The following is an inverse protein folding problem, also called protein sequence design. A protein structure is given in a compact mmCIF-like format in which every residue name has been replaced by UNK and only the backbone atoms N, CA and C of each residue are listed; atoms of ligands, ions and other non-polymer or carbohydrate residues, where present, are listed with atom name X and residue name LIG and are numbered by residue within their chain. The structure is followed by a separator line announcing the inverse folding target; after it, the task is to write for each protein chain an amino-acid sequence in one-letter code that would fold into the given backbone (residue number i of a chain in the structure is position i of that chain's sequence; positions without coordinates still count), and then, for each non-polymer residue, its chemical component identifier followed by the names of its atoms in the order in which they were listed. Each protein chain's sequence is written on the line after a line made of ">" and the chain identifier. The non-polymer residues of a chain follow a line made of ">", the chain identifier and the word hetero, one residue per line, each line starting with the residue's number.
data_IF_848977374347
#
_entry.id   IF_848977374347
#
_cell.length_a   1.000
_cell.length_b   1.000
_cell.length_c   1.000
_cell.angle_alpha   90.00
_cell.angle_beta   90.00
_cell.angle_gamma   90.00
#
_symmetry.space_group_name_H-M   'P 1'
#
loop_
_entity.id
_entity.type
_entity.pdbx_description
1 polymer ?
#
# COMPACT_ATOMS: atom_id res chain seq x y z
N UNK A 1 -32.46 -2.17 -18.07
CA UNK A 1 -31.85 -3.03 -18.49
C UNK A 1 -30.17 -3.10 -17.67
N UNK A 2 -30.53 -4.94 -17.43
CA UNK A 2 -29.37 -5.17 -16.33
C UNK A 2 -28.24 -5.23 -17.66
N UNK A 3 -26.99 -5.16 -17.33
CA UNK A 3 -25.39 -4.51 -17.62
C UNK A 3 -24.88 -6.14 -17.84
N UNK A 4 -24.37 -6.65 -19.29
CA UNK A 4 -23.65 -8.18 -19.38
C UNK A 4 -22.49 -7.59 -18.87
N UNK A 5 -21.85 -8.78 -18.03
CA UNK A 5 -20.91 -8.59 -17.04
C UNK A 5 -20.13 -8.94 -18.78
N UNK A 6 -19.26 -7.86 -18.69
CA UNK A 6 -17.82 -7.79 -19.52
C UNK A 6 -17.04 -8.83 -19.46
N UNK A 7 -16.95 -9.63 -20.10
CA UNK A 7 -15.98 -11.07 -20.19
C UNK A 7 -14.54 -10.79 -20.89
N UNK A 8 -13.17 -10.91 -20.57
CA UNK A 8 -12.34 -10.97 -21.72
C UNK A 8 -11.61 -10.09 -21.11
N UNK A 9 -10.76 -9.62 -22.12
CA UNK A 9 -9.27 -8.10 -21.79
C UNK A 9 -9.94 -7.00 -21.78
N UNK A 10 -11.49 -6.66 -22.26
CA UNK A 10 -12.08 -5.88 -21.85
C UNK A 10 -12.97 -5.07 -20.52
N UNK A 11 -12.70 -6.02 -19.50
CA UNK A 11 -12.71 -6.01 -18.04
C UNK A 11 -12.04 -5.49 -17.31
N UNK A 12 -10.49 -5.85 -17.73
CA UNK A 12 -9.79 -5.64 -16.98
C UNK A 12 -8.97 -4.14 -18.01
N UNK A 13 -9.44 -3.27 -18.47
CA UNK A 13 -9.24 -2.50 -19.26
C UNK A 13 -10.02 -1.38 -18.53
N UNK A 14 -11.22 -1.63 -17.53
CA UNK A 14 -11.71 -0.62 -16.62
C UNK A 14 -11.13 0.73 -16.11
N UNK A 15 -10.92 1.81 -16.18
CA UNK A 15 -10.25 2.46 -16.07
C UNK A 15 -9.98 2.63 -14.43
N UNK A 16 -8.86 1.69 -13.73
CA UNK A 16 -8.63 1.49 -12.40
C UNK A 16 -9.36 2.85 -11.38
N UNK A 17 -10.85 2.38 -11.20
CA UNK A 17 -11.45 3.66 -10.60
C UNK A 17 -10.89 4.89 -10.11
N UNK A 18 -10.69 5.93 -11.09
CA UNK A 18 -9.96 7.08 -10.79
C UNK A 18 -9.60 7.24 -8.94
N UNK A 19 -8.26 7.14 -8.52
CA UNK A 19 -8.15 6.36 -7.36
C UNK A 19 -8.27 7.92 -6.26
N UNK A 20 -9.70 7.47 -5.86
CA UNK A 20 -10.42 8.33 -5.13
C UNK A 20 -9.16 8.97 -4.17
N UNK A 21 -8.81 10.36 -3.89
CA UNK A 21 -7.77 11.02 -3.21
C UNK A 21 -8.86 10.62 -1.49
N UNK A 22 -8.49 8.85 -0.97
CA UNK A 22 -9.17 9.18 0.18
C UNK A 22 -8.52 9.54 1.30
N UNK A 23 -9.07 10.57 1.86
CA UNK A 23 -8.56 11.88 2.58
C UNK A 23 -8.66 11.02 3.92
N UNK A 24 -7.09 10.72 3.90
CA UNK A 24 -7.11 9.69 5.25
C UNK A 24 -7.33 10.66 6.56
N UNK A 25 -8.51 10.67 7.32
CA UNK A 25 -8.82 11.28 8.27
C UNK A 25 -7.76 10.93 9.71
N UNK A 26 -7.76 11.53 10.68
CA UNK A 26 -7.01 11.28 11.86
C UNK A 26 -7.74 9.94 12.81
N UNK A 27 -9.06 9.56 12.92
CA UNK A 27 -9.78 9.00 12.90
C UNK A 27 -9.72 7.39 12.17
N UNK A 28 -9.53 7.79 11.17
CA UNK A 28 -9.09 6.15 10.35
C UNK A 28 -7.93 5.89 10.71
N UNK A 29 -6.80 6.75 11.18
CA UNK A 29 -5.31 5.98 11.94
C UNK A 29 -5.41 5.06 13.35
N UNK A 30 -6.83 6.14 14.19
CA UNK A 30 -7.24 5.65 15.51
C UNK A 30 -7.80 4.59 15.32
N UNK A 31 -8.59 3.79 14.47
CA UNK A 31 -9.22 3.18 14.25
C UNK A 31 -8.43 1.90 13.22
N UNK A 32 -8.51 0.93 14.19
CA UNK A 32 -7.36 -0.59 13.41
C UNK A 32 -8.29 -0.64 12.18
N UNK A 33 -9.56 -1.18 12.44
CA UNK A 33 -10.70 -2.02 11.69
C UNK A 33 -10.63 -1.14 10.13
N UNK A 34 -10.81 -0.02 10.61
CA UNK A 34 -10.76 1.31 9.39
C UNK A 34 -9.44 1.11 8.54
N UNK A 35 -8.52 1.31 9.44
CA UNK A 35 -7.19 1.15 8.98
C UNK A 35 -7.18 -0.50 8.20
N UNK A 36 -7.14 -1.50 8.97
CA UNK A 36 -7.08 -2.54 7.79
C UNK A 36 -7.51 -2.52 6.88
N UNK A 37 -8.94 -2.32 6.39
CA UNK A 37 -9.66 -2.12 5.69
C UNK A 37 -9.37 -1.26 4.26
N UNK A 38 -8.90 -0.18 4.35
CA UNK A 38 -8.15 0.43 4.16
C UNK A 38 -6.36 0.21 3.16
N UNK A 39 -6.25 -0.66 4.11
CA UNK A 39 -5.05 -1.63 3.59
C UNK A 39 -4.92 -2.48 2.89
N UNK A 40 -6.01 -3.20 2.94
CA UNK A 40 -7.00 -4.10 2.02
C UNK A 40 -7.47 -3.74 0.66
N UNK A 41 -7.61 -2.64 0.59
CA UNK A 41 -8.06 -1.94 -0.89
C UNK A 41 -6.49 -1.42 -1.18
N UNK A 42 -5.84 -0.87 -0.67
CA UNK A 42 -4.74 -0.76 -1.61
C UNK A 42 -4.20 -2.04 -2.16
N UNK A 43 -4.45 -3.34 -1.01
CA UNK A 43 -3.44 -4.49 -1.47
C UNK A 43 -4.26 -5.31 -3.23
N UNK A 44 -5.65 -5.26 -3.11
CA UNK A 44 -6.57 -5.09 -4.10
C UNK A 44 -5.83 -4.61 -5.24
N UNK A 45 -6.06 -2.99 -5.26
CA UNK A 45 -5.29 -2.60 -6.32
C UNK A 45 -3.77 -3.18 -6.61
N UNK A 46 -3.10 -3.26 -5.76
CA UNK A 46 -1.73 -4.11 -6.17
C UNK A 46 -2.14 -5.27 -6.77
N UNK A 47 -2.58 -6.26 -6.22
CA UNK A 47 -3.21 -7.00 -7.07
C UNK A 47 -3.59 -7.05 -8.20
N UNK A 48 -4.73 -6.03 -8.46
CA UNK A 48 -5.07 -6.02 -10.25
C UNK A 48 -4.04 -5.47 -11.21
N UNK A 49 -3.08 -4.68 -10.88
CA UNK A 49 -1.78 -4.27 -11.35
C UNK A 49 -1.21 -5.52 -11.53
N UNK A 50 -0.97 -5.93 -10.63
CA UNK A 50 0.40 -7.57 -10.66
C UNK A 50 -0.92 -8.30 -12.11
N UNK A 51 -1.89 -8.83 -11.90
CA UNK A 51 -2.82 -9.14 -13.07
C UNK A 51 -2.57 -8.84 -14.19
N UNK A 52 -2.78 -7.49 -14.20
CA UNK A 52 -2.31 -6.87 -15.63
C UNK A 52 -0.83 -6.81 -16.11
N UNK A 53 -0.04 -7.01 -15.12
CA UNK A 53 1.63 -6.86 -15.66
C UNK A 53 1.63 -8.45 -16.09
N UNK A 54 1.51 -8.84 -15.48
CA UNK A 54 1.59 -10.60 -15.59
C UNK A 54 0.74 -11.00 -17.24
N UNK A 55 -0.36 -10.36 -17.50
CA UNK A 55 -0.77 -10.41 -18.96
C UNK A 55 -0.28 -9.82 -19.89
N UNK A 56 0.22 -8.44 -19.82
CA UNK A 56 0.65 -7.87 -21.07
C UNK A 56 1.76 -8.72 -21.13
N UNK A 57 2.93 -9.20 -20.34
CA UNK A 57 3.77 -10.35 -20.48
C UNK A 57 3.39 -11.50 -21.43
N UNK A 58 2.53 -12.07 -20.80
CA UNK A 58 2.27 -13.03 -21.62
C UNK A 58 1.65 -12.64 -23.07
N UNK A 59 0.97 -11.37 -23.21
CA UNK A 59 0.60 -10.91 -24.66
C UNK A 59 1.79 -10.75 -25.38
N UNK A 60 3.10 -10.19 -24.89
CA UNK A 60 4.28 -10.35 -25.85
C UNK A 60 5.45 -11.43 -26.27
N UNK A 61 5.32 -12.29 -25.43
CA UNK A 61 5.44 -13.90 -25.67
C UNK A 61 5.14 -14.35 -26.24
N UNK A 62 3.47 -14.22 -26.56
CA UNK A 62 2.45 -15.03 -27.51
C UNK A 62 3.06 -14.24 -28.81
N UNK A 63 3.00 -13.00 -29.26
CA UNK A 63 3.33 -12.04 -30.14
C UNK A 63 4.85 -12.82 -31.03
N UNK A 64 5.99 -12.76 -29.86
CA UNK A 64 7.33 -13.54 -29.92
C UNK A 64 7.03 -14.92 -30.89
N UNK A 65 6.65 -15.50 -30.44
CA UNK A 65 5.93 -17.36 -31.16
C UNK A 65 5.76 -16.87 -32.15
N UNK A 66 4.39 -15.93 -32.59
CA UNK A 66 4.20 -15.86 -33.90
C UNK A 66 5.02 -14.66 -34.82
N UNK A 67 6.03 -14.46 -34.43
CA UNK A 67 7.02 -14.00 -35.66
C UNK A 67 6.61 -12.19 -35.81
N UNK A 68 5.69 -11.85 -35.10
CA UNK A 68 5.42 -10.59 -35.55
C UNK A 68 6.10 -9.70 -34.82
N UNK A 69 6.75 -9.36 -34.07
CA UNK A 69 7.60 -8.29 -33.24
C UNK A 69 8.51 -7.70 -33.92
N UNK A 70 8.21 -6.65 -34.98
CA UNK A 70 9.41 -5.45 -35.13
C UNK A 70 9.34 -4.59 -33.63
N UNK A 71 10.84 -5.42 -32.84
CA UNK A 71 11.04 -4.76 -32.11
C UNK A 71 10.84 -3.11 -31.08
N UNK A 72 9.85 -2.41 -30.40
CA UNK A 72 10.72 -1.50 -29.81
C UNK A 72 9.31 -0.36 -29.79
N UNK A 73 9.67 0.45 -28.32
CA UNK A 73 8.48 1.74 -27.97
C UNK A 73 7.35 1.32 -27.45
N UNK A 74 6.09 0.39 -28.26
CA UNK A 74 4.85 0.98 -27.80
C UNK A 74 4.96 -0.27 -26.19
N UNK A 75 5.68 -1.57 -26.41
CA UNK A 75 5.61 -2.29 -25.20
C UNK A 75 6.62 -1.66 -24.27
N UNK A 76 7.43 -1.20 -24.79
CA UNK A 76 8.12 -0.55 -23.53
C UNK A 76 7.40 0.67 -22.87
N UNK A 77 6.90 1.28 -24.23
CA UNK A 77 5.67 2.37 -23.42
C UNK A 77 4.57 1.75 -22.41
N UNK A 78 4.05 0.42 -22.53
CA UNK A 78 3.09 -0.33 -21.70
C UNK A 78 3.64 -0.63 -20.74
N UNK A 79 4.96 -1.23 -20.24
CA UNK A 79 5.73 -1.64 -19.65
C UNK A 79 5.99 0.13 -18.62
N UNK A 80 6.07 0.71 -19.16
CA UNK A 80 6.56 2.13 -18.31
C UNK A 80 5.63 2.41 -17.92
N UNK A 81 4.80 2.51 -18.40
CA UNK A 81 3.02 2.75 -17.82
C UNK A 81 2.51 2.33 -17.00
N UNK A 82 2.74 0.76 -16.64
CA UNK A 82 2.06 0.19 -15.41
C UNK A 82 3.51 0.14 -14.44
N UNK A 83 4.57 0.49 -14.89
CA UNK A 83 5.64 0.66 -13.85
C UNK A 83 5.41 1.59 -12.84
N UNK A 84 4.82 3.07 -13.49
CA UNK A 84 4.58 4.38 -13.02
C UNK A 84 3.42 4.32 -12.24
N UNK A 85 2.26 3.53 -12.39
CA UNK A 85 0.92 3.07 -12.05
C UNK A 85 1.43 2.07 -10.30
N UNK A 86 2.39 1.13 -10.79
CA UNK A 86 2.95 0.17 -9.55
C UNK A 86 3.73 1.22 -8.52
N UNK A 87 4.46 2.20 -9.26
CA UNK A 87 5.55 3.14 -8.30
C UNK A 87 4.47 4.15 -7.27
N UNK A 88 3.59 4.66 -8.30
CA UNK A 88 2.90 5.79 -7.27
C UNK A 88 1.75 4.94 -6.34
N UNK A 89 0.88 4.30 -6.79
CA UNK A 89 0.25 2.99 -5.98
C UNK A 89 1.21 2.82 -4.41
N UNK A 90 2.44 2.70 -4.63
CA UNK A 90 3.48 1.96 -3.50
C UNK A 90 3.89 3.29 -2.86
N UNK A 91 3.95 4.35 -3.22
CA UNK A 91 4.39 5.87 -2.81
C UNK A 91 2.92 6.14 -2.04
N UNK A 92 1.99 6.00 -2.33
CA UNK A 92 1.13 6.63 -1.75
C UNK A 92 0.61 5.69 -0.80
N UNK A 93 0.52 4.20 -0.67
CA UNK A 93 0.63 3.32 0.01
C UNK A 93 1.58 3.89 1.67
N UNK A 94 2.59 4.42 0.89
CA UNK A 94 4.34 4.66 2.12
C UNK A 94 3.62 6.07 2.72
N UNK A 95 3.03 7.29 2.24
CA UNK A 95 2.87 7.78 2.66
C UNK A 95 1.24 8.05 4.22
N UNK A 96 0.35 7.31 3.53
CA UNK A 96 -0.71 6.57 4.83
C UNK A 96 -0.48 6.44 5.54
N UNK A 97 0.73 5.17 5.37
CA UNK A 97 1.01 4.27 6.71
C UNK A 97 1.79 5.26 7.84
N UNK A 98 3.06 6.08 6.89
CA UNK A 98 3.81 7.05 7.69
C UNK A 98 2.54 7.82 8.14
N UNK A 99 1.89 8.99 8.37
CA UNK A 99 0.91 9.57 8.17
C UNK A 99 0.54 9.00 9.42
N UNK A 100 -0.52 7.43 9.32
CA UNK A 100 -1.23 7.06 10.30
C UNK A 100 -0.19 6.61 11.45
N UNK A 101 1.05 5.95 11.72
CA UNK A 101 2.65 5.84 12.72
C UNK A 101 2.11 7.02 13.29
N UNK A 102 2.33 8.06 12.80
CA UNK A 102 2.56 9.73 12.71
C UNK A 102 1.51 9.63 13.99
N UNK A 103 0.23 9.90 13.67
CA UNK A 103 -1.39 10.23 14.45
C UNK A 103 -0.88 9.12 15.65
N UNK A 104 -0.63 8.24 15.74
CA UNK A 104 -0.73 6.98 16.81
C UNK A 104 0.44 7.09 17.43
N UNK A 105 2.16 7.38 17.16
CA UNK A 105 2.67 8.34 18.13
C UNK A 105 2.13 9.44 18.93
N UNK A 106 2.24 10.96 18.09
CA UNK A 106 1.44 11.50 19.03
C UNK A 106 0.32 11.00 20.31
N UNK A 107 -0.27 9.95 19.73
CA UNK A 107 -1.62 9.82 21.06
C UNK A 107 -0.73 9.54 21.70
N UNK A 108 0.08 8.37 21.89
CA UNK A 108 0.88 7.66 22.74
C UNK A 108 1.80 8.96 23.63
N UNK A 109 2.50 9.77 23.00
CA UNK A 109 3.04 10.65 23.63
C UNK A 109 2.43 11.71 24.55
N UNK A 110 0.88 12.02 23.76
CA UNK A 110 0.09 12.62 24.65
C UNK A 110 -0.31 12.39 25.75
N UNK A 111 -0.63 10.55 25.76
CA UNK A 111 -1.46 9.82 27.09
C UNK A 111 -0.15 9.56 27.52
N UNK A 112 1.06 9.55 27.68
CA UNK A 112 2.17 9.60 28.42
C UNK A 112 2.58 10.63 29.12
N UNK A 113 2.48 11.95 28.65
CA UNK A 113 2.74 12.68 29.00
C UNK A 113 1.84 13.44 30.33
N UNK A 114 0.06 12.85 29.76
CA UNK A 114 -0.66 12.86 30.94
C UNK A 114 -0.97 12.04 32.11
N UNK A 115 -0.15 10.87 32.05
CA UNK A 115 -0.04 10.18 32.94
C UNK A 115 1.25 10.27 34.03
N UNK A 116 2.08 11.27 33.10
CA UNK A 116 3.47 11.92 34.05
C UNK A 116 2.82 13.05 35.02
N UNK A 117 1.90 13.77 34.45
CA UNK A 117 1.39 15.23 35.20
C UNK A 117 0.42 14.79 35.79
N UNK A 118 -0.38 13.82 36.45
CA UNK A 118 -1.64 13.00 36.90
C UNK A 118 -1.20 12.65 38.30
N UNK A 119 -1.26 13.42 39.47
CA UNK A 119 -0.74 13.44 40.75
C UNK A 119 -1.92 12.35 41.38
N UNK A 120 -2.95 12.20 40.79
CA UNK A 120 -3.76 10.92 41.63
C UNK A 120 -3.45 9.42 41.05
N UNK A 121 -3.11 8.74 42.09
CA UNK A 121 -2.58 6.92 42.02
C UNK A 121 -3.88 6.33 40.99
N UNK A 122 -4.82 6.83 40.96
CA UNK A 122 -6.17 5.99 40.52
C UNK A 122 -6.05 6.75 38.97
N UNK A 123 -6.09 7.92 39.26
CA UNK A 123 -6.63 8.69 37.37
C UNK A 123 -5.03 8.11 36.44
N UNK A 124 -4.30 8.00 37.30
CA UNK A 124 -2.61 7.13 36.46
C UNK A 124 -2.47 5.90 35.92
N UNK A 125 -3.40 5.30 36.80
CA UNK A 125 -3.04 3.94 36.88
C UNK A 125 -4.22 3.32 35.64
N UNK A 126 -5.27 4.28 35.45
CA UNK A 126 -6.41 4.34 34.51
C UNK A 126 -5.83 4.49 33.00
N UNK A 127 -5.06 5.98 33.22
CA UNK A 127 -4.30 6.32 32.01
C UNK A 127 -3.16 5.28 31.27
N UNK A 128 -2.42 4.66 31.96
CA UNK A 128 -1.43 3.87 31.99
C UNK A 128 -2.15 2.34 31.42
N UNK A 129 -3.50 2.19 32.12
CA UNK A 129 -4.02 1.12 31.21
C UNK A 129 -4.79 1.22 29.69
N UNK A 130 -5.13 2.15 29.36
CA UNK A 130 -5.90 2.42 28.40
C UNK A 130 -4.07 2.83 27.64
N UNK A 131 -3.45 3.19 27.96
CA UNK A 131 -1.55 2.99 26.99
C UNK A 131 -1.36 1.92 26.77
N UNK A 132 -1.49 0.83 27.71
CA UNK A 132 -1.77 -0.45 27.49
C UNK A 132 -2.51 -0.93 27.05
N UNK A 133 -3.49 -1.01 26.58
CA UNK A 133 -4.47 -1.30 25.62
C UNK A 133 -4.47 -1.29 24.07
N UNK A 134 -4.19 0.12 24.21
CA UNK A 134 -3.78 0.86 22.63
C UNK A 134 -2.37 0.10 22.22
N UNK A 135 -1.62 -0.06 22.80
CA UNK A 135 -0.09 -0.95 22.73
C UNK A 135 -0.16 -2.13 22.27
N UNK A 136 -1.40 -3.11 22.78
CA UNK A 136 -1.63 -4.89 22.42
C UNK A 136 -2.47 -4.16 21.09
N UNK A 137 -3.52 -3.53 20.71
CA UNK A 137 -4.23 -3.54 19.62
C UNK A 137 -2.67 -2.97 18.10
N UNK A 138 -1.67 -2.66 18.67
CA UNK A 138 -1.02 -2.14 17.68
C UNK A 138 0.06 -3.44 17.65
N UNK A 139 0.31 -4.75 18.46
CA UNK A 139 0.96 -5.45 18.37
C UNK A 139 0.58 -6.64 18.00
N UNK A 140 -0.93 -6.53 17.97
CA UNK A 140 -2.21 -7.48 17.15
C UNK A 140 -1.89 -7.16 15.93
N UNK A 141 -1.99 -5.93 14.89
CA UNK A 141 -1.59 -5.40 13.90
C UNK A 141 -0.40 -5.79 13.14
N UNK A 142 0.52 -5.53 14.10
CA UNK A 142 1.83 -5.63 13.25
C UNK A 142 2.31 -7.14 13.31
N UNK A 143 1.48 -7.85 13.57
CA UNK A 143 1.20 -9.30 13.63
C UNK A 143 1.08 -9.56 12.24
N UNK A 144 0.67 -8.71 11.37
CA UNK A 144 0.48 -8.87 10.01
C UNK A 144 1.55 -8.69 9.46
N UNK A 145 2.47 -9.05 9.39
CA UNK A 145 4.14 -9.38 8.79
C UNK A 145 3.80 -9.03 7.35
N UNK A 146 4.27 -7.87 6.91
CA UNK A 146 6.13 -7.33 6.85
C UNK A 146 6.37 -6.03 6.95
N UNK A 147 6.56 -5.39 8.27
CA UNK A 147 7.31 -4.15 8.07
C UNK A 147 8.72 -4.35 7.98
N UNK A 148 8.72 -5.59 7.75
CA UNK A 148 10.14 -6.25 6.95
C UNK A 148 10.57 -6.35 5.76
N UNK A 149 9.64 -6.51 5.36
CA UNK A 149 9.90 -5.86 3.86
C UNK A 149 10.16 -4.36 3.16
N UNK A 150 10.27 -3.74 3.95
CA UNK A 150 10.33 -2.36 3.53
C UNK A 150 12.43 -1.71 4.05
N UNK A 151 12.80 -2.96 4.66
CA UNK A 151 14.57 -2.82 5.01
C UNK A 151 14.87 -3.08 4.18
N UNK A 152 14.64 -4.16 3.39
CA UNK A 152 14.66 -4.73 1.73
C UNK A 152 14.84 -4.06 0.59
N UNK A 153 13.86 -3.55 0.43
CA UNK A 153 13.50 -2.58 -0.69
C UNK A 153 14.38 -1.48 -1.26
N UNK A 154 15.17 -0.43 -0.33
CA UNK A 154 16.60 -0.29 0.02
C UNK A 154 17.87 -0.94 -0.68
N UNK A 155 17.65 -2.00 -0.30
CA UNK A 155 18.70 -2.97 -1.07
C UNK A 155 18.24 -3.49 -2.75
N UNK A 156 17.19 -3.64 -2.93
CA UNK A 156 16.59 -3.67 -4.39
C UNK A 156 16.90 -2.22 -5.46
N UNK A 157 17.20 -1.12 -4.63
CA UNK A 157 17.42 0.46 -5.54
C UNK A 157 18.85 0.64 -6.17
N UNK A 158 19.52 -0.35 -6.06
CA UNK A 158 20.99 -0.10 -6.43
C UNK A 158 21.28 -1.12 -7.46
N UNK A 159 21.44 -2.03 -7.05
CA UNK A 159 21.54 -3.32 -8.21
C UNK A 159 21.59 -3.40 -9.47
N UNK A 160 20.22 -3.02 -9.99
CA UNK A 160 19.72 -3.22 -11.53
C UNK A 160 19.78 -1.95 -12.46
N UNK A 161 20.25 -0.45 -11.66
CA UNK A 161 20.38 0.54 -12.38
C UNK A 161 21.63 0.89 -12.58
N UNK A 162 22.81 0.18 -12.06
CA UNK A 162 24.27 0.18 -13.12
C UNK A 162 24.68 -1.07 -14.36
N UNK A 163 23.48 -1.63 -14.56
CA UNK A 163 23.54 -3.06 -15.11
C UNK A 163 23.30 -2.41 -16.79
N UNK A 164 22.82 -1.74 -16.97
CA UNK A 164 22.29 -0.98 -18.42
C UNK A 164 22.54 0.55 -18.43
N UNK A 165 23.98 0.73 -17.93
CA UNK A 165 24.80 2.15 -18.40
C UNK A 165 26.14 1.14 -19.05
N UNK A 166 26.46 -0.22 -19.07
CA UNK A 166 27.92 -0.49 -19.97
C UNK A 166 27.58 -1.33 -21.00
#
# INVERSE_FOLDING_TARGET
>A
MPSTPVLGSLSLQSPSSATQIVSVSQSTCSDISSFKELLKEYRRLDDSINVRLNREQAFVRDQERNGHLGKGSVQDQVCANLWSQLVSNWSRRKTIIEYCVSVVDQSKEEKQKAAQAEEDPSRRRAIEAALFADNVKVMDSVSLKPVYFLTNLSEIKFATSLRLMQ
#
